data_IF_038421639732
#
_entry.id   IF_038421639732
#
_cell.length_a   1.000
_cell.length_b   1.000
_cell.length_c   1.000
_cell.angle_alpha   90.00
_cell.angle_beta   90.00
_cell.angle_gamma   90.00
#
_symmetry.space_group_name_H-M   'P 1'
#
loop_
_entity.id
_entity.type
_entity.pdbx_description
1 polymer ?
#
# COMPACT_ATOMS: atom_id res chain seq x y z
N UNK A 1 -17.38 -1.89 -37.89
CA UNK A 1 -17.53 -1.16 -37.32
C UNK A 1 -17.44 -1.52 -35.71
N UNK A 2 -17.68 -2.13 -35.68
CA UNK A 2 -17.21 -2.99 -34.12
C UNK A 2 -15.75 -3.78 -33.81
N UNK A 3 -15.32 -3.91 -34.63
CA UNK A 3 -13.44 -3.92 -34.92
C UNK A 3 -12.82 -3.18 -34.28
N UNK A 4 -12.80 -1.69 -34.98
CA UNK A 4 -12.10 -0.44 -34.94
C UNK A 4 -12.67 0.00 -33.59
N UNK A 5 -13.90 -0.14 -32.88
CA UNK A 5 -14.43 -0.07 -31.47
C UNK A 5 -13.40 -0.87 -30.64
N UNK A 6 -13.31 -1.74 -30.47
CA UNK A 6 -12.16 -2.72 -29.93
C UNK A 6 -10.88 -3.06 -30.31
N UNK A 7 -10.63 -2.29 -31.11
CA UNK A 7 -9.01 -1.78 -31.49
C UNK A 7 -8.96 -0.58 -30.66
N UNK A 8 -9.87 0.07 -30.79
CA UNK A 8 -9.79 2.11 -30.09
C UNK A 8 -9.69 1.71 -28.43
N UNK A 9 -10.77 1.11 -28.38
CA UNK A 9 -10.63 0.65 -26.47
C UNK A 9 -9.50 -0.08 -26.15
N UNK A 10 -8.92 -1.73 -26.96
CA UNK A 10 -7.98 -2.03 -26.26
C UNK A 10 -6.40 -1.20 -26.57
N UNK A 11 -6.36 -0.21 -27.40
CA UNK A 11 -5.50 0.91 -27.30
C UNK A 11 -5.06 1.69 -26.40
N UNK A 12 -6.85 2.52 -26.02
CA UNK A 12 -6.68 3.20 -25.10
C UNK A 12 -6.20 2.55 -23.07
N UNK A 13 -6.92 1.23 -23.13
CA UNK A 13 -6.35 0.41 -22.10
C UNK A 13 -5.06 -0.08 -21.99
N UNK A 14 -4.60 -0.02 -23.19
CA UNK A 14 -2.73 -0.41 -23.05
C UNK A 14 -1.79 0.83 -22.83
N UNK A 15 -2.55 2.51 -23.71
CA UNK A 15 -2.14 3.46 -22.96
C UNK A 15 -2.12 3.56 -21.69
N UNK A 16 -3.74 3.70 -20.84
CA UNK A 16 -3.90 3.50 -19.85
C UNK A 16 -2.84 2.86 -18.84
N UNK A 17 -2.64 1.73 -18.70
CA UNK A 17 -1.97 0.53 -18.16
C UNK A 17 -0.64 0.90 -17.94
N UNK A 18 0.04 1.30 -19.20
CA UNK A 18 1.23 2.09 -19.59
C UNK A 18 1.27 2.76 -18.89
N UNK A 19 0.16 4.28 -19.12
CA UNK A 19 0.73 5.32 -18.33
C UNK A 19 0.48 5.25 -16.97
N UNK A 20 -0.10 4.50 -16.46
CA UNK A 20 -0.27 3.77 -14.96
C UNK A 20 0.93 3.24 -14.61
N UNK A 21 2.27 2.60 -15.43
CA UNK A 21 3.44 1.90 -15.07
C UNK A 21 4.18 3.14 -15.35
N UNK A 22 4.57 3.86 -16.09
CA UNK A 22 5.37 4.65 -16.31
C UNK A 22 4.81 6.32 -15.23
N UNK A 23 4.02 6.39 -14.57
CA UNK A 23 4.00 7.92 -13.65
C UNK A 23 4.73 7.00 -12.11
N UNK A 24 5.77 7.03 -12.53
CA UNK A 24 6.51 7.28 -11.12
C UNK A 24 6.06 7.88 -9.82
N UNK A 25 5.73 7.41 -8.83
CA UNK A 25 4.90 7.76 -7.90
C UNK A 25 4.70 6.73 -6.08
N UNK A 26 5.05 5.77 -6.80
CA UNK A 26 5.45 4.92 -5.68
C UNK A 26 7.00 3.92 -5.41
N UNK A 27 7.11 4.05 -3.68
CA UNK A 27 8.34 3.61 -3.69
C UNK A 27 8.83 2.34 -3.80
N UNK A 28 10.36 1.81 -4.64
CA UNK A 28 10.73 1.30 -5.70
C UNK A 28 10.34 -0.24 -5.41
N UNK A 29 9.72 -0.81 -4.50
CA UNK A 29 8.79 -2.02 -4.58
C UNK A 29 7.39 -2.13 -5.00
N UNK A 30 7.01 -1.47 -5.32
CA UNK A 30 5.72 -1.64 -5.68
C UNK A 30 5.85 -1.33 -7.58
N UNK A 31 7.06 -0.30 -7.53
CA UNK A 31 7.05 -0.48 -9.34
C UNK A 31 7.59 -1.87 -9.97
N UNK A 32 8.37 -2.68 -8.53
CA UNK A 32 8.62 -3.89 -9.39
C UNK A 32 7.28 -4.84 -9.90
N UNK A 33 6.67 -4.72 -8.80
CA UNK A 33 5.26 -5.68 -8.95
C UNK A 33 4.62 -5.36 -9.87
N UNK A 34 4.08 -4.08 -9.89
CA UNK A 34 3.51 -3.64 -11.16
C UNK A 34 4.05 -3.98 -12.27
N UNK A 35 5.55 -3.75 -12.56
CA UNK A 35 6.62 -4.14 -13.69
C UNK A 35 6.39 -5.67 -14.72
N UNK A 36 6.35 -6.84 -12.79
CA UNK A 36 5.45 -7.94 -13.23
C UNK A 36 4.29 -8.11 -14.11
N UNK A 37 3.09 -7.64 -13.28
CA UNK A 37 2.00 -7.71 -13.80
C UNK A 37 1.77 -7.06 -15.11
N UNK A 38 1.95 -6.16 -15.61
CA UNK A 38 2.40 -5.27 -16.99
C UNK A 38 3.31 -6.28 -17.60
N UNK A 39 4.06 -7.14 -17.34
CA UNK A 39 4.84 -7.68 -18.15
C UNK A 39 3.73 -8.72 -18.58
N UNK A 40 3.54 -9.32 -17.48
CA UNK A 40 2.50 -10.85 -17.61
C UNK A 40 1.54 -10.57 -18.46
N UNK A 41 0.58 -9.17 -18.46
CA UNK A 41 -0.31 -9.17 -18.97
C UNK A 41 -0.04 -8.87 -20.65
N UNK A 42 1.09 -7.95 -20.60
CA UNK A 42 1.58 -7.56 -22.22
C UNK A 42 1.62 -9.19 -23.11
N UNK A 43 2.59 -10.24 -22.39
CA UNK A 43 3.08 -11.72 -22.51
C UNK A 43 1.64 -12.41 -23.00
N UNK A 44 0.41 -11.91 -22.20
CA UNK A 44 -0.92 -12.87 -22.42
C UNK A 44 -1.38 -12.26 -23.76
N UNK A 45 -1.03 -10.95 -23.72
CA UNK A 45 -1.81 -9.84 -25.04
C UNK A 45 -1.33 -10.16 -26.52
N UNK A 46 0.17 -10.22 -26.45
CA UNK A 46 1.18 -10.68 -27.35
C UNK A 46 0.88 -12.09 -27.95
N UNK A 47 0.76 -13.27 -27.13
CA UNK A 47 0.57 -14.58 -27.41
C UNK A 47 -0.57 -15.09 -27.26
N UNK A 48 -1.94 -14.93 -27.70
CA UNK A 48 -2.87 -15.47 -27.61
C UNK A 48 -3.00 -17.21 -27.82
N UNK A 49 -2.00 -17.52 -28.49
CA UNK A 49 -1.75 -19.01 -28.27
C UNK A 49 -1.47 -19.92 -26.77
N UNK A 50 -0.69 -18.71 -26.66
CA UNK A 50 -0.66 -19.09 -24.96
C UNK A 50 -1.81 -19.69 -24.02
N UNK A 51 -2.86 -18.50 -24.04
CA UNK A 51 -3.77 -18.62 -23.54
C UNK A 51 -4.96 -19.79 -24.18
N UNK A 52 -4.67 -20.22 -25.25
CA UNK A 52 -5.43 -21.41 -26.07
C UNK A 52 -4.77 -22.49 -25.44
N UNK A 53 -3.52 -23.07 -25.51
CA UNK A 53 -2.84 -23.86 -25.03
C UNK A 53 -3.16 -24.11 -23.33
N UNK A 54 -3.44 -23.15 -22.72
CA UNK A 54 -4.06 -23.47 -21.23
C UNK A 54 -5.66 -23.57 -21.38
N UNK A 55 -6.04 -23.19 -21.91
CA UNK A 55 -7.46 -23.73 -21.70
C UNK A 55 -7.86 -25.03 -22.45
N UNK A 56 -6.74 -25.31 -23.32
CA UNK A 56 -7.23 -26.82 -23.27
C UNK A 56 -6.53 -27.76 -22.46
N UNK A 57 -5.09 -27.50 -21.48
CA UNK A 57 -4.79 -28.26 -20.48
C UNK A 57 -5.67 -28.14 -19.47
N UNK A 58 -6.56 -26.63 -18.78
CA UNK A 58 -7.69 -26.77 -18.21
C UNK A 58 -8.98 -27.30 -18.40
N UNK A 59 -9.17 -27.58 -19.60
CA UNK A 59 -10.66 -27.65 -19.74
C UNK A 59 -11.53 -26.31 -19.91
N UNK A 60 -11.07 -25.50 -20.12
CA UNK A 60 -12.21 -24.25 -19.72
C UNK A 60 -12.51 -24.13 -21.81
N UNK A 61 -13.80 -23.70 -22.04
CA UNK A 61 -13.98 -23.87 -23.57
C UNK A 61 -13.83 -22.67 -24.00
N UNK A 62 -13.89 -21.33 -23.47
CA UNK A 62 -13.83 -19.79 -23.81
C UNK A 62 -12.39 -19.49 -22.99
N UNK A 63 -11.02 -19.00 -24.10
CA UNK A 63 -10.15 -18.42 -23.54
C UNK A 63 -10.22 -17.02 -22.55
N UNK A 64 -11.19 -16.40 -23.23
CA UNK A 64 -12.02 -15.11 -22.23
C UNK A 64 -12.07 -15.17 -21.15
N UNK A 65 -13.08 -16.54 -20.37
CA UNK A 65 -12.86 -16.96 -19.07
C UNK A 65 -11.94 -17.62 -18.50
N UNK A 66 -10.92 -17.85 -18.97
CA UNK A 66 -9.52 -18.26 -18.54
C UNK A 66 -8.75 -16.97 -17.97
N UNK A 67 -8.91 -15.63 -18.91
CA UNK A 67 -8.22 -14.64 -18.77
C UNK A 67 -8.94 -13.71 -17.68
N UNK A 68 -10.60 -13.90 -17.53
CA UNK A 68 -10.84 -13.18 -16.22
C UNK A 68 -10.91 -13.96 -15.10
N UNK A 69 -10.12 -15.59 -14.91
CA UNK A 69 -10.34 -16.26 -13.97
C UNK A 69 -9.31 -15.67 -13.51
N UNK A 70 -7.72 -15.44 -14.10
CA UNK A 70 -6.64 -15.35 -14.27
C UNK A 70 -6.69 -14.06 -13.70
N UNK A 71 -7.08 -12.65 -14.00
CA UNK A 71 -7.30 -11.49 -13.13
C UNK A 71 -7.90 -11.47 -12.44
N UNK A 72 -8.98 -12.30 -12.07
CA UNK A 72 -9.38 -12.47 -10.50
C UNK A 72 -8.73 -12.84 -9.45
N UNK A 73 -7.73 -14.00 -9.75
CA UNK A 73 -6.83 -14.30 -8.74
C UNK A 73 -5.65 -13.53 -8.85
N UNK A 74 -5.21 -12.38 -9.87
CA UNK A 74 -4.01 -11.50 -9.54
C UNK A 74 -4.85 -10.46 -8.90
N UNK A 75 -5.73 -10.09 -9.30
CA UNK A 75 -6.90 -9.31 -8.37
C UNK A 75 -6.40 -9.42 -7.02
N UNK A 76 -7.03 -10.53 -7.13
CA UNK A 76 -7.06 -11.19 -5.19
C UNK A 76 -6.07 -10.80 -4.72
N UNK A 77 -4.68 -11.17 -5.43
CA UNK A 77 -3.15 -11.49 -4.75
C UNK A 77 -2.82 -9.81 -4.80
N UNK A 78 -3.31 -9.12 -5.52
CA UNK A 78 -3.08 -7.69 -5.34
C UNK A 78 -4.10 -7.14 -3.85
N UNK A 79 -4.97 -7.50 -3.92
CA UNK A 79 -5.85 -7.16 -2.74
C UNK A 79 -5.44 -7.74 -1.63
N UNK A 80 -4.89 -8.78 -1.26
CA UNK A 80 -4.43 -9.40 -0.17
C UNK A 80 -2.56 -8.47 -0.21
N UNK A 81 -2.13 -8.12 -1.02
CA UNK A 81 -0.70 -7.69 -1.02
C UNK A 81 -0.86 -6.63 -0.36
N UNK A 82 -2.20 -5.38 -0.38
CA UNK A 82 -2.31 -4.27 -0.30
C UNK A 82 -3.03 -4.22 1.06
N UNK A 83 -4.09 -5.12 1.61
CA UNK A 83 -4.00 -5.50 3.16
C UNK A 83 -3.13 -6.11 4.14
N UNK A 84 -1.98 -6.74 3.40
CA UNK A 84 -0.59 -6.73 4.21
C UNK A 84 -0.29 -5.49 4.79
N UNK A 85 -0.11 -5.15 3.20
CA UNK A 85 0.71 -3.66 3.71
C UNK A 85 -0.01 -2.50 4.62
N UNK A 86 -1.18 -2.72 4.54
CA UNK A 86 -2.48 -1.58 5.00
C UNK A 86 -2.15 -1.69 6.92
N UNK A 87 -2.33 -3.09 7.04
CA UNK A 87 -1.97 -3.72 7.71
C UNK A 87 -0.69 -3.32 8.86
N UNK A 88 0.59 -3.27 8.27
CA UNK A 88 1.56 -3.25 8.42
C UNK A 88 1.46 -1.76 8.90
N UNK A 89 1.21 -1.07 8.02
CA UNK A 89 1.04 0.69 8.54
C UNK A 89 0.10 1.15 9.22
N UNK A 90 -0.85 0.53 9.65
CA UNK A 90 -2.00 0.79 10.63
C UNK A 90 -0.81 0.33 12.20
N UNK A 91 -0.60 -0.75 12.23
CA UNK A 91 0.66 -1.51 13.62
C UNK A 91 1.43 -0.16 13.79
N UNK A 92 2.16 0.06 12.90
CA UNK A 92 3.37 1.50 12.92
C UNK A 92 2.80 2.66 13.15
N UNK A 93 1.89 3.37 12.76
CA UNK A 93 0.98 4.32 13.24
C UNK A 93 0.87 4.14 14.79
N UNK A 94 0.45 3.00 14.84
CA UNK A 94 0.03 3.04 16.81
C UNK A 94 0.50 2.73 17.30
N UNK A 95 1.97 2.27 17.07
CA UNK A 95 3.48 2.43 17.77
C UNK A 95 3.62 4.07 17.99
N UNK A 96 4.02 4.61 16.92
CA UNK A 96 3.91 6.06 16.93
C UNK A 96 3.71 6.85 17.97
N UNK A 97 1.79 6.25 18.13
CA UNK A 97 0.78 6.97 18.96
C UNK A 97 1.31 6.65 20.00
N UNK A 98 1.26 5.67 20.47
CA UNK A 98 1.57 5.10 21.84
C UNK A 98 2.75 5.58 22.23
N UNK A 99 4.09 5.67 21.64
CA UNK A 99 5.20 6.47 21.79
C UNK A 99 5.39 7.89 22.24
N UNK A 100 4.40 8.17 21.11
CA UNK A 100 4.09 9.96 21.21
C UNK A 100 3.27 10.31 22.76
N UNK A 101 1.99 9.55 23.36
CA UNK A 101 1.62 9.62 24.43
C UNK A 101 2.65 9.90 25.34
N UNK A 102 3.29 8.57 25.40
CA UNK A 102 4.28 7.83 26.56
C UNK A 102 5.59 9.07 26.71
N UNK A 103 5.80 9.90 25.50
CA UNK A 103 6.32 10.83 25.79
C UNK A 103 5.79 11.92 26.49
N UNK A 104 4.64 12.63 26.12
CA UNK A 104 3.78 13.59 26.47
C UNK A 104 3.59 13.35 28.03
N UNK A 105 3.63 11.96 28.50
CA UNK A 105 3.13 11.22 29.76
C UNK A 105 4.73 12.06 30.79
N UNK A 106 5.72 11.72 30.13
CA UNK A 106 6.93 11.76 30.66
C UNK A 106 7.81 13.56 30.45
N UNK A 107 7.14 14.15 29.71
CA UNK A 107 6.94 16.11 30.04
C UNK A 107 6.29 16.02 31.12
N UNK A 108 4.92 15.88 31.31
CA UNK A 108 4.03 16.15 32.06
C UNK A 108 4.66 16.31 33.43
N UNK A 109 5.04 14.41 33.69
CA UNK A 109 5.77 13.98 35.14
C UNK A 109 7.15 15.20 35.32
N UNK A 110 7.98 15.71 34.66
CA UNK A 110 8.87 16.43 34.63
C UNK A 110 8.62 17.87 35.16
N UNK A 111 7.49 18.58 34.54
CA UNK A 111 6.94 19.53 34.88
C UNK A 111 6.04 19.74 36.16
N UNK A 112 5.52 18.31 36.35
CA UNK A 112 5.33 18.42 38.18
C UNK A 112 6.23 18.04 39.26
N UNK A 113 7.21 17.77 38.95
CA UNK A 113 8.71 17.84 39.57
C UNK A 113 9.02 19.07 39.89
N UNK A 114 9.59 19.51 38.65
CA UNK A 114 10.15 21.07 38.80
C UNK A 114 9.05 22.17 39.52
N UNK A 115 7.90 21.97 39.20
CA UNK A 115 6.93 22.88 40.23
C UNK A 115 7.12 22.28 41.71
N UNK A 116 6.71 21.26 42.07
CA UNK A 116 7.41 20.34 43.44
C UNK A 116 8.42 21.13 43.90
N UNK A 117 9.61 21.18 43.27
CA UNK A 117 10.65 21.81 43.93
C UNK A 117 11.40 22.93 43.86
N UNK A 118 10.11 23.85 43.36
CA UNK A 118 10.05 25.28 43.20
C UNK A 118 9.46 25.65 44.46
N UNK A 119 8.39 25.12 44.83
CA UNK A 119 6.96 25.24 45.86
C UNK A 119 8.06 24.94 47.15
N UNK A 120 9.15 23.69 47.01
CA UNK A 120 9.92 23.41 48.38
C UNK A 120 11.26 24.72 48.57
N UNK A 121 11.58 25.12 47.68
CA UNK A 121 12.44 26.11 47.65
C UNK A 121 12.16 27.48 47.75
N UNK A 122 10.50 27.67 47.82
CA UNK A 122 10.11 28.64 47.89
C UNK A 122 9.93 29.23 49.52
N UNK A 123 9.58 27.63 50.01
CA UNK A 123 9.11 27.62 51.46
C UNK A 123 10.72 27.79 52.46
N UNK A 124 11.78 27.48 51.93
CA UNK A 124 12.97 27.18 52.43
C UNK A 124 13.33 28.92 52.73
N UNK A 125 13.29 29.67 51.89
CA UNK A 125 13.41 31.06 51.62
C UNK A 125 12.60 32.03 52.47
N UNK A 126 11.38 31.68 52.30
CA UNK A 126 10.70 32.58 53.77
C UNK A 126 10.91 31.97 55.01
N UNK A 127 11.43 31.18 55.50
CA UNK A 127 12.08 30.58 56.62
C UNK A 127 12.67 31.31 57.26
N UNK A 128 13.56 32.32 56.84
CA UNK A 128 14.46 33.19 58.15
C UNK A 128 13.61 34.25 58.31
N UNK A 129 13.38 33.91 59.65
CA UNK A 129 13.30 35.24 60.76
C UNK A 129 14.54 36.08 61.10
N UNK A 130 14.69 36.52 61.01
CA UNK A 130 16.13 37.66 61.54
C UNK A 130 15.15 38.97 61.92
#
# INVERSE_FOLDING_TARGET
MIVFLGVGLALLILVVVMRMLLKRSLREKYAVMWLVIGLAVLILGLFPQLLTAMTDLLGVQLPSNLLFALAIVLLLGVALHLSWELSQAEDEIRRLAEESALSDAALSRLEDRIHALETESTKDTGADPE
#
